data_IF_568925629703
#
_entry.id   IF_568925629703
#
_cell.length_a   1.000
_cell.length_b   1.000
_cell.length_c   1.000
_cell.angle_alpha   90.00
_cell.angle_beta   90.00
_cell.angle_gamma   90.00
#
_symmetry.space_group_name_H-M   'P 1'
#
loop_
_entity.id
_entity.type
_entity.pdbx_description
1 polymer ?
#
# COMPACT_ATOMS: atom_id res chain seq x y z
N UNK A 1 -12.55 -25.35 -19.42
CA UNK A 1 -11.52 -25.49 -20.03
C UNK A 1 -11.20 -25.20 -21.56
N UNK A 2 -12.24 -25.83 -22.32
CA UNK A 2 -11.79 -25.31 -23.56
C UNK A 2 -12.70 -23.72 -24.09
N UNK A 3 -13.90 -23.47 -23.10
CA UNK A 3 -14.49 -22.40 -23.51
C UNK A 3 -13.69 -21.48 -23.02
N UNK A 4 -13.06 -21.63 -21.72
CA UNK A 4 -12.07 -20.08 -21.60
C UNK A 4 -11.08 -19.59 -21.76
N UNK A 5 -10.37 -20.89 -22.68
CA UNK A 5 -9.13 -21.28 -23.59
C UNK A 5 -9.58 -20.27 -24.47
N UNK A 6 -10.45 -20.57 -25.55
CA UNK A 6 -11.49 -19.72 -26.08
C UNK A 6 -11.57 -18.01 -26.36
N UNK A 7 -12.10 -18.04 -25.19
CA UNK A 7 -12.40 -16.85 -24.20
C UNK A 7 -11.08 -15.79 -24.15
N UNK A 8 -10.32 -16.50 -23.60
CA UNK A 8 -8.71 -15.80 -23.66
C UNK A 8 -7.90 -15.74 -24.82
N UNK A 9 -7.74 -16.36 -25.76
CA UNK A 9 -7.22 -16.53 -26.94
C UNK A 9 -8.34 -15.44 -27.78
N UNK A 10 -9.10 -14.82 -27.62
CA UNK A 10 -9.91 -13.90 -28.08
C UNK A 10 -9.72 -12.35 -27.51
N UNK A 11 -9.14 -12.62 -25.96
CA UNK A 11 -9.35 -11.46 -25.47
C UNK A 11 -7.78 -11.24 -25.70
N UNK A 12 -6.68 -11.72 -26.17
CA UNK A 12 -5.44 -11.54 -26.68
C UNK A 12 -5.40 -10.90 -27.75
N UNK A 13 -5.95 -11.26 -29.17
CA UNK A 13 -6.53 -10.64 -29.91
C UNK A 13 -6.88 -9.38 -29.90
N UNK A 14 -7.96 -8.70 -28.99
CA UNK A 14 -8.54 -7.41 -28.16
C UNK A 14 -7.22 -7.08 -28.21
N UNK A 15 -6.66 -7.18 -26.96
CA UNK A 15 -5.10 -6.32 -26.44
C UNK A 15 -4.53 -5.91 -28.03
N UNK A 16 -4.16 -7.01 -28.82
CA UNK A 16 -3.14 -7.03 -29.90
C UNK A 16 -3.83 -6.31 -30.73
N UNK A 17 -4.87 -5.81 -31.22
CA UNK A 17 -5.83 -5.05 -31.91
C UNK A 17 -5.87 -3.70 -31.53
N UNK A 18 -5.96 -3.12 -30.10
CA UNK A 18 -5.93 -2.75 -29.23
C UNK A 18 -4.57 -1.55 -29.75
N UNK A 19 -3.81 -2.29 -29.03
CA UNK A 19 -2.15 -2.13 -29.74
C UNK A 19 -1.91 -1.53 -30.89
N UNK A 20 -1.91 -2.28 -32.03
CA UNK A 20 -2.10 -1.83 -33.10
C UNK A 20 -2.94 -0.35 -33.76
N UNK A 21 -3.69 -0.19 -33.38
CA UNK A 21 -4.57 0.88 -33.39
C UNK A 21 -4.15 1.98 -32.51
N UNK A 22 -3.15 2.17 -31.37
CA UNK A 22 -2.44 3.02 -31.14
C UNK A 22 -1.40 3.88 -31.68
N UNK A 23 -0.60 2.48 -32.24
CA UNK A 23 0.64 2.53 -33.03
C UNK A 23 0.37 3.35 -34.65
N UNK A 24 -1.13 2.95 -34.84
CA UNK A 24 -1.47 3.61 -36.19
C UNK A 24 -2.29 4.72 -35.56
N UNK A 25 -2.48 5.17 -34.69
CA UNK A 25 -3.23 6.82 -33.92
C UNK A 25 -4.87 6.54 -34.34
N UNK A 26 -5.57 5.09 -34.46
CA UNK A 26 -7.38 5.48 -34.98
C UNK A 26 -7.59 4.93 -33.39
N UNK A 27 -7.65 6.24 -32.43
CA UNK A 27 -8.06 5.87 -30.99
C UNK A 27 -9.48 5.70 -30.83
N UNK A 28 -10.37 5.39 -31.69
CA UNK A 28 -11.17 4.77 -31.52
C UNK A 28 -11.53 3.64 -31.95
N UNK A 29 -10.81 3.08 -32.71
CA UNK A 29 -11.01 1.91 -32.62
C UNK A 29 -9.93 1.28 -31.38
N UNK A 30 -8.56 1.85 -31.02
CA UNK A 30 -8.10 1.52 -30.13
C UNK A 30 -9.15 1.21 -28.60
N UNK A 31 -9.40 2.41 -27.89
CA UNK A 31 -10.99 2.48 -27.08
C UNK A 31 -11.89 1.32 -27.55
N UNK A 32 -12.56 1.21 -28.27
CA UNK A 32 -13.20 -0.05 -28.34
C UNK A 32 -12.89 -1.59 -28.23
N UNK A 33 -11.51 -1.71 -28.82
CA UNK A 33 -10.85 -3.13 -28.52
C UNK A 33 -10.01 -2.75 -27.25
N UNK A 34 -9.51 -2.05 -26.60
CA UNK A 34 -9.19 -2.54 -25.09
C UNK A 34 -10.28 -2.07 -24.39
N UNK A 35 -11.31 -1.89 -24.75
CA UNK A 35 -12.39 -1.73 -23.37
C UNK A 35 -12.54 -3.53 -23.48
N UNK A 36 -13.05 -3.94 -24.90
CA UNK A 36 -13.18 -5.74 -24.50
C UNK A 36 -12.11 -6.88 -23.72
N UNK A 37 -10.43 -6.04 -24.14
CA UNK A 37 -9.54 -6.79 -23.76
C UNK A 37 -9.88 -6.48 -22.02
N UNK A 38 -10.01 -5.30 -21.41
CA UNK A 38 -9.95 -5.32 -19.99
C UNK A 38 -10.99 -5.71 -19.38
N UNK A 39 -12.20 -6.17 -20.12
CA UNK A 39 -13.27 -7.19 -19.68
C UNK A 39 -12.57 -8.49 -18.95
N UNK A 40 -11.73 -9.13 -19.30
CA UNK A 40 -10.98 -10.42 -19.35
C UNK A 40 -9.66 -10.11 -18.38
N UNK A 41 -10.00 -10.92 -17.40
CA UNK A 41 -8.36 -11.27 -16.38
C UNK A 41 -7.26 -11.53 -16.77
N UNK A 42 -7.03 -12.21 -18.01
CA UNK A 42 -5.77 -12.48 -18.39
C UNK A 42 -5.09 -11.25 -19.30
N UNK A 43 -6.16 -10.19 -19.85
CA UNK A 43 -5.65 -9.00 -20.51
C UNK A 43 -6.06 -8.04 -19.75
N UNK A 44 -6.51 -7.98 -18.61
CA UNK A 44 -7.11 -6.95 -18.34
C UNK A 44 -6.53 -5.51 -17.48
N UNK A 45 -5.29 -5.98 -16.90
CA UNK A 45 -4.35 -5.03 -16.67
C UNK A 45 -3.57 -4.19 -17.53
N UNK A 46 -3.12 -5.10 -18.81
CA UNK A 46 -2.55 -4.55 -19.92
C UNK A 46 -3.59 -3.78 -20.87
N UNK A 47 -4.73 -3.90 -20.71
CA UNK A 47 -5.55 -3.21 -21.57
C UNK A 47 -5.75 -1.81 -20.57
N UNK A 48 -6.22 -2.38 -19.57
CA UNK A 48 -6.62 -1.08 -18.15
C UNK A 48 -4.68 0.07 -18.64
N UNK A 49 -3.92 -0.37 -18.37
CA UNK A 49 -2.81 0.43 -18.33
C UNK A 49 -2.47 1.84 -20.12
N UNK A 50 -2.72 0.92 -20.87
CA UNK A 50 -2.72 1.52 -22.25
C UNK A 50 -3.73 2.29 -22.16
N UNK A 51 -5.77 2.14 -21.80
CA UNK A 51 -5.79 3.00 -21.53
C UNK A 51 -5.65 4.29 -20.35
N UNK A 52 -5.23 4.10 -19.36
CA UNK A 52 -4.48 5.20 -18.75
C UNK A 52 -3.14 6.14 -19.22
N UNK A 53 -2.62 5.22 -19.85
CA UNK A 53 -1.30 6.11 -20.56
C UNK A 53 -1.59 6.97 -22.14
N UNK A 54 -2.75 6.00 -22.41
CA UNK A 54 -3.31 7.21 -23.94
C UNK A 54 -4.08 7.81 -23.32
N UNK A 55 -4.55 8.03 -21.81
CA UNK A 55 -5.62 8.83 -21.77
C UNK A 55 -7.16 8.90 -23.01
N UNK A 56 -7.04 7.52 -23.00
CA UNK A 56 -8.25 7.70 -23.50
C UNK A 56 -9.49 7.49 -22.72
N UNK A 57 -10.64 7.72 -23.32
CA UNK A 57 -12.20 8.10 -23.13
C UNK A 57 -12.51 6.79 -21.85
N UNK A 58 -12.31 6.81 -20.88
CA UNK A 58 -12.68 5.58 -19.32
C UNK A 58 -11.99 5.48 -18.54
N UNK A 59 -10.26 5.99 -19.03
CA UNK A 59 -10.02 6.04 -18.15
C UNK A 59 -10.49 6.02 -16.89
N UNK A 60 -9.76 5.70 -15.84
CA UNK A 60 -9.96 5.90 -14.31
C UNK A 60 -9.45 6.98 -14.27
N UNK A 61 -8.62 7.67 -14.56
CA UNK A 61 -7.84 8.76 -13.64
C UNK A 61 -8.30 10.19 -14.45
N UNK A 62 -9.47 10.00 -15.09
CA UNK A 62 -10.51 10.93 -15.25
C UNK A 62 -11.51 11.27 -14.14
N UNK A 63 -11.62 10.51 -13.85
CA UNK A 63 -12.63 9.91 -12.72
C UNK A 63 -11.82 10.26 -11.46
N UNK A 64 -10.91 9.73 -10.71
CA UNK A 64 -9.87 9.36 -9.81
C UNK A 64 -9.25 10.78 -9.36
N UNK A 65 -8.48 11.67 -10.62
CA UNK A 65 -8.07 13.00 -11.09
C UNK A 65 -6.31 12.45 -10.63
N UNK A 66 -5.81 11.09 -10.68
CA UNK A 66 -4.34 10.82 -10.77
C UNK A 66 -3.91 10.21 -11.25
N UNK A 67 -3.12 9.62 -11.91
CA UNK A 67 -2.49 8.46 -12.25
C UNK A 67 -2.90 6.94 -11.56
N UNK A 68 -3.14 6.28 -13.20
CA UNK A 68 -4.52 5.24 -12.23
C UNK A 68 -3.18 4.31 -13.46
N UNK A 69 -1.95 4.23 -14.05
CA UNK A 69 -1.14 3.24 -14.32
C UNK A 69 -0.72 2.20 -12.67
N UNK A 70 -1.00 0.72 -13.05
CA UNK A 70 -0.90 -0.58 -11.67
C UNK A 70 0.07 -1.01 -12.64
N UNK A 71 1.53 -1.22 -11.40
CA UNK A 71 2.34 -1.87 -11.74
C UNK A 71 2.35 -3.46 -11.75
N UNK A 72 2.46 -4.05 -13.32
CA UNK A 72 2.21 -5.51 -13.31
C UNK A 72 2.77 -6.40 -11.96
N UNK A 73 3.79 -5.95 -10.97
CA UNK A 73 4.56 -6.55 -10.25
C UNK A 73 4.05 -6.38 -8.69
N UNK A 74 2.89 -5.60 -8.99
CA UNK A 74 1.59 -5.03 -7.82
C UNK A 74 1.08 -5.86 -6.94
N UNK A 75 1.89 -6.78 -5.68
CA UNK A 75 0.90 -8.14 -4.71
C UNK A 75 -0.28 -7.82 -4.78
N UNK A 76 -0.69 -6.38 -4.48
CA UNK A 76 -1.54 -5.72 -3.62
C UNK A 76 -2.92 -6.03 -5.02
N UNK A 77 -2.55 -5.57 -6.39
CA UNK A 77 -3.50 -6.04 -7.48
C UNK A 77 -3.76 -7.10 -7.49
N UNK A 78 -2.37 -8.08 -7.70
CA UNK A 78 -2.76 -9.74 -8.21
C UNK A 78 -3.40 -10.19 -6.79
N UNK A 79 -3.72 -9.06 -5.23
CA UNK A 79 -4.14 -10.03 -4.64
C UNK A 79 -6.05 -9.97 -4.78
N UNK A 80 -5.89 -8.50 -5.36
CA UNK A 80 -7.56 -7.96 -5.60
C UNK A 80 -8.27 -8.95 -7.11
N UNK A 81 -6.98 -8.82 -8.32
CA UNK A 81 -7.54 -9.73 -8.88
C UNK A 81 -7.80 -11.38 -8.93
N UNK A 82 -7.00 -11.78 -8.11
CA UNK A 82 -7.06 -13.17 -8.10
C UNK A 82 -8.31 -13.75 -6.72
N UNK A 83 -9.04 -12.15 -5.41
CA UNK A 83 -9.94 -12.93 -4.34
C UNK A 83 -11.35 -12.81 -5.26
N UNK A 84 -12.06 -13.75 -4.52
CA UNK A 84 -12.98 -14.41 -4.65
C UNK A 84 -13.78 -13.30 -4.78
N UNK A 85 -14.16 -12.32 -3.58
CA UNK A 85 -15.50 -11.57 -3.81
C UNK A 85 -14.99 -10.27 -4.55
N UNK A 86 -13.73 -10.09 -5.24
CA UNK A 86 -13.47 -9.19 -6.31
C UNK A 86 -14.21 -8.69 -7.46
N UNK A 87 -15.22 -8.41 -7.56
CA UNK A 87 -16.18 -8.95 -9.29
C UNK A 87 -15.53 -7.60 -9.92
N UNK A 88 -14.64 -6.81 -9.31
CA UNK A 88 -14.00 -5.55 -10.30
C UNK A 88 -12.47 -5.02 -9.46
N UNK A 89 -11.71 -5.90 -9.74
CA UNK A 89 -10.19 -6.20 -9.42
C UNK A 89 -9.56 -4.13 -8.90
N UNK A 90 -9.95 -3.49 -10.66
CA UNK A 90 -9.47 -2.34 -10.80
C UNK A 90 -10.19 -1.36 -9.72
N UNK A 91 -11.86 -1.51 -9.85
CA UNK A 91 -12.65 -0.66 -8.93
C UNK A 91 -11.93 -0.54 -7.60
N UNK A 92 -11.64 -2.02 -6.69
CA UNK A 92 -11.63 -2.50 -5.32
C UNK A 92 -9.91 -2.15 -5.58
N UNK A 93 -9.63 -1.96 -6.03
CA UNK A 93 -7.81 -1.49 -5.41
C UNK A 93 -7.37 -0.03 -5.49
N UNK A 94 -8.32 1.04 -6.46
CA UNK A 94 -8.62 1.82 -5.87
C UNK A 94 -9.23 2.39 -4.74
N UNK A 95 -10.65 1.58 -4.99
CA UNK A 95 -11.32 2.07 -4.03
C UNK A 95 -10.69 2.01 -2.53
N UNK A 96 -10.15 1.10 -2.47
CA UNK A 96 -9.15 0.33 -1.11
C UNK A 96 -7.83 1.44 -0.88
N UNK A 97 -7.35 1.85 -1.99
CA UNK A 97 -6.27 3.26 -1.75
C UNK A 97 -7.07 4.52 -1.06
N UNK A 98 -7.99 5.11 -1.92
CA UNK A 98 -8.60 6.04 -1.46
C UNK A 98 -9.62 5.77 0.30
N UNK A 99 -9.87 4.90 1.04
CA UNK A 99 -10.42 4.22 1.73
C UNK A 99 -8.99 4.63 3.31
N UNK A 100 -8.07 4.13 2.34
CA UNK A 100 -7.23 4.20 3.24
C UNK A 100 -6.27 5.64 3.53
N UNK A 101 -6.49 6.51 2.32
CA UNK A 101 -6.27 7.96 2.39
C UNK A 101 -7.83 8.59 3.48
N UNK A 102 -8.54 8.68 3.32
CA UNK A 102 -9.71 9.24 4.02
C UNK A 102 -10.07 8.23 6.05
N UNK A 103 -9.56 7.19 6.20
CA UNK A 103 -9.21 6.39 7.59
C UNK A 103 -7.71 7.61 8.12
N UNK A 104 -7.04 7.61 7.60
CA UNK A 104 -5.81 8.46 7.95
C UNK A 104 -6.05 9.50 8.39
N UNK A 105 -6.66 10.54 7.33
CA UNK A 105 -7.67 12.29 7.74
C UNK A 105 -8.08 11.80 8.83
N UNK A 106 -8.89 10.71 8.82
CA UNK A 106 -9.98 11.25 10.55
C UNK A 106 -9.12 10.63 11.63
N UNK A 107 -8.02 9.72 11.31
CA UNK A 107 -7.46 9.69 12.26
C UNK A 107 -6.32 10.78 12.65
N UNK A 108 -5.64 11.46 12.13
CA UNK A 108 -4.86 12.42 12.07
C UNK A 108 -5.73 13.67 12.88
N UNK A 109 -6.75 13.98 12.07
CA UNK A 109 -7.38 14.99 12.42
C UNK A 109 -8.51 14.49 14.35
N UNK A 110 -8.50 13.57 14.41
CA UNK A 110 -9.07 12.64 16.23
C UNK A 110 -7.60 13.33 17.12
N UNK A 111 -6.71 13.21 16.66
CA UNK A 111 -5.34 13.73 17.49
C UNK A 111 -4.90 15.19 17.34
N UNK A 112 -5.74 16.13 16.71
CA UNK A 112 -5.72 17.76 15.73
C UNK A 112 -4.14 17.92 14.97
N UNK A 113 -4.04 16.79 14.16
CA UNK A 113 -2.93 16.55 13.12
C UNK A 113 -3.26 16.71 12.02
N UNK A 114 -4.21 17.05 11.69
CA UNK A 114 -4.52 17.18 9.95
C UNK A 114 -3.63 16.88 8.75
N UNK A 115 -4.07 16.40 8.14
CA UNK A 115 -3.37 15.44 7.06
C UNK A 115 -2.81 16.83 6.35
N UNK A 116 -3.45 17.62 5.63
CA UNK A 116 -3.34 18.70 4.68
C UNK A 116 -2.31 19.47 5.46
N UNK A 117 -2.01 19.67 6.60
CA UNK A 117 -0.94 20.59 7.09
C UNK A 117 0.57 19.43 7.17
N UNK A 118 0.27 18.56 7.03
CA UNK A 118 1.55 17.87 6.66
C UNK A 118 2.60 18.64 5.67
N UNK A 119 3.84 19.11 6.81
CA UNK A 119 4.97 19.58 5.11
C UNK A 119 5.94 18.58 4.55
N UNK A 120 6.02 17.25 5.53
CA UNK A 120 7.18 16.35 5.28
C UNK A 120 6.31 15.11 5.31
N UNK A 121 6.06 14.50 4.60
CA UNK A 121 5.13 12.76 4.58
C UNK A 121 6.35 11.61 4.25
N UNK A 122 6.37 10.74 4.84
CA UNK A 122 6.99 9.61 4.77
C UNK A 122 5.89 8.69 4.48
N UNK A 123 5.69 7.75 3.33
CA UNK A 123 5.44 6.50 3.49
C UNK A 123 6.54 5.54 3.21
N UNK A 124 6.61 4.63 4.19
CA UNK A 124 7.00 3.34 4.58
C UNK A 124 6.79 2.46 4.42
N UNK A 125 7.26 1.55 3.41
CA UNK A 125 6.69 0.16 2.83
C UNK A 125 5.55 0.76 1.99
N UNK A 126 5.61 1.19 0.72
CA UNK A 126 4.73 1.84 0.05
C UNK A 126 4.32 0.74 -0.78
N UNK A 127 4.64 -0.33 -0.68
CA UNK A 127 4.68 -1.02 -2.12
C UNK A 127 4.94 -0.06 -3.65
N UNK A 128 3.67 -0.33 -4.50
CA UNK A 128 3.57 -0.47 -6.08
C UNK A 128 2.62 1.32 -5.83
N UNK A 129 2.52 2.18 -5.35
CA UNK A 129 2.17 2.98 -4.75
C UNK A 129 0.09 3.01 -4.84
N UNK A 130 -0.10 2.38 -4.55
CA UNK A 130 -2.06 2.09 -4.13
C UNK A 130 -1.98 3.13 -3.59
N UNK A 131 -1.56 3.32 -2.20
CA UNK A 131 -2.03 4.66 -1.19
C UNK A 131 -1.22 5.59 -1.96
N UNK A 132 0.05 5.67 -2.34
CA UNK A 132 0.54 6.94 -2.78
C UNK A 132 -0.09 8.31 -3.55
N UNK A 133 -0.57 7.78 -4.73
CA UNK A 133 -1.11 8.09 -5.41
C UNK A 133 -2.05 8.99 -5.24
N UNK A 134 -3.18 8.49 -3.81
CA UNK A 134 -4.39 9.46 -3.45
C UNK A 134 -3.48 10.53 -2.29
N UNK A 135 -1.90 10.55 -1.84
CA UNK A 135 -1.25 10.78 -1.04
C UNK A 135 -1.04 12.77 -2.08
N UNK A 136 -1.07 11.76 -3.44
CA UNK A 136 -0.38 12.64 -4.29
C UNK A 136 -1.27 14.05 -4.68
N UNK A 137 -2.37 13.24 -4.61
CA UNK A 137 -3.75 14.03 -5.08
C UNK A 137 -4.02 15.34 -3.72
N UNK A 138 -4.07 14.75 -2.62
CA UNK A 138 -4.24 15.53 -1.48
C UNK A 138 -2.88 16.37 -0.88
N UNK A 139 -1.42 16.16 -1.38
CA UNK A 139 -0.48 16.82 -0.68
C UNK A 139 0.13 17.50 -1.49
N UNK A 140 0.13 16.64 -2.89
CA UNK A 140 1.66 17.26 -3.78
C UNK A 140 2.54 16.17 -3.43
N UNK A 141 3.53 16.03 -5.16
CA UNK A 141 4.38 15.68 -4.90
C UNK A 141 5.70 16.08 -3.95
N UNK A 142 5.86 17.36 -3.83
CA UNK A 142 7.04 18.12 -2.86
C UNK A 142 6.83 17.31 -1.75
N UNK A 143 5.99 16.94 -0.84
CA UNK A 143 5.75 17.06 0.29
C UNK A 143 6.39 15.53 0.89
N UNK A 144 5.61 14.68 -0.36
CA UNK A 144 5.67 13.06 -0.24
C UNK A 144 7.26 12.33 -0.27
N UNK A 145 7.84 11.78 0.40
CA UNK A 145 8.98 10.73 -0.03
C UNK A 145 8.40 9.28 0.25
N UNK A 146 8.61 8.32 -0.54
CA UNK A 146 7.94 6.83 -0.66
C UNK A 146 9.45 5.91 -0.29
N UNK A 147 9.33 4.82 0.68
CA UNK A 147 10.16 3.74 0.54
C UNK A 147 9.90 2.38 0.63
N UNK A 148 10.02 1.78 -0.19
CA UNK A 148 10.05 0.13 0.22
C UNK A 148 11.48 -0.71 -0.74
N UNK A 149 11.34 -2.01 0.39
CA UNK A 149 12.53 -3.06 0.49
C UNK A 149 12.33 -3.49 -1.38
N UNK A 150 11.35 -3.41 -2.11
CA UNK A 150 11.64 -4.03 -3.66
C UNK A 150 11.27 -2.57 -4.04
N UNK A 151 13.00 -2.85 -5.26
CA UNK A 151 13.36 -2.05 -6.29
C UNK A 151 12.25 -1.31 -6.88
N UNK A 152 11.83 -2.47 -7.41
CA UNK A 152 10.59 -2.07 -8.73
C UNK A 152 9.42 -1.10 -8.49
N UNK A 153 9.22 -1.55 -7.10
CA UNK A 153 8.15 -0.51 -6.34
C UNK A 153 8.78 0.88 -5.97
N UNK A 154 9.68 1.33 -5.60
CA UNK A 154 10.47 2.61 -6.25
C UNK A 154 10.34 2.99 -7.06
N UNK A 155 10.92 1.83 -8.76
CA UNK A 155 11.06 2.72 -9.36
C UNK A 155 9.23 3.09 -10.37
N UNK A 156 8.62 2.49 -9.85
CA UNK A 156 7.40 2.87 -10.55
C UNK A 156 6.74 3.80 -9.78
N UNK A 157 6.94 3.94 -8.44
CA UNK A 157 6.16 5.19 -7.44
C UNK A 157 7.20 6.81 -8.09
N UNK A 158 8.66 6.47 -8.55
CA UNK A 158 9.35 7.91 -9.12
C UNK A 158 9.08 8.01 -10.52
N UNK A 159 8.63 6.68 -11.35
CA UNK A 159 8.30 7.09 -12.87
C UNK A 159 7.21 7.45 -13.23
N UNK A 160 6.13 6.87 -12.75
CA UNK A 160 5.10 6.77 -12.92
C UNK A 160 4.14 7.92 -12.43
N UNK A 161 3.86 8.01 -10.65
CA UNK A 161 3.22 9.17 -9.64
C UNK A 161 4.53 10.41 -9.69
N UNK A 162 5.82 10.37 -9.84
CA UNK A 162 6.35 11.40 -9.98
C UNK A 162 6.77 12.16 -8.37
N UNK A 163 6.85 10.69 -7.63
CA UNK A 163 7.04 11.60 -5.85
C UNK A 163 8.78 10.84 -5.38
N UNK A 164 9.29 11.48 -5.22
CA UNK A 164 10.77 11.04 -4.61
C UNK A 164 10.90 9.92 -3.63
N UNK A 165 11.38 8.95 -4.21
CA UNK A 165 11.91 7.47 -3.45
C UNK A 165 12.70 7.30 -3.21
N UNK A 166 13.53 6.57 -1.82
CA UNK A 166 14.67 5.95 -2.10
C UNK A 166 14.16 4.60 -1.58
N UNK A 167 15.54 3.27 -1.72
CA UNK A 167 15.00 1.82 -1.19
C UNK A 167 15.44 2.04 0.20
N UNK A 168 14.77 1.29 1.06
CA UNK A 168 15.23 1.07 2.29
C UNK A 168 16.02 -0.54 2.20
N UNK A 169 16.09 -1.14 3.32
CA UNK A 169 16.75 -2.46 3.64
C UNK A 169 15.75 -3.56 4.13
N UNK A 170 16.15 -5.00 4.01
CA UNK A 170 15.10 -5.82 4.71
C UNK A 170 15.81 -5.97 6.00
N UNK A 171 16.70 -4.60 6.94
CA UNK A 171 17.04 -4.96 8.58
C UNK A 171 16.82 -3.78 8.83
N UNK A 172 16.55 -3.54 9.72
CA UNK A 172 16.01 -1.55 10.06
C UNK A 172 17.52 -1.24 10.24
N UNK A 173 18.55 -1.28 10.54
CA UNK A 173 19.88 -0.87 10.94
C UNK A 173 20.58 -0.52 9.52
N UNK A 174 20.27 -1.08 8.73
CA UNK A 174 20.60 -0.83 7.28
C UNK A 174 19.87 0.46 6.49
N UNK A 175 19.04 0.97 6.92
CA UNK A 175 18.13 1.77 6.29
C UNK A 175 18.98 3.48 6.81
N UNK A 176 19.21 3.94 5.64
CA UNK A 176 19.57 5.21 5.94
C UNK A 176 18.50 6.36 5.22
N UNK A 177 18.24 7.21 6.21
CA UNK A 177 17.13 8.00 6.57
C UNK A 177 17.61 9.80 5.79
N UNK A 178 17.21 9.36 4.46
CA UNK A 178 17.71 10.96 3.36
C UNK A 178 17.47 12.18 4.52
N UNK A 179 16.19 12.33 5.37
CA UNK A 179 15.79 12.89 6.36
C UNK A 179 15.36 12.58 7.16
N UNK A 180 14.66 13.34 8.01
CA UNK A 180 13.71 13.34 8.91
C UNK A 180 12.39 13.96 8.67
N UNK A 181 10.87 13.35 8.87
CA UNK A 181 9.92 13.95 8.73
C UNK A 181 8.93 14.06 9.52
N UNK A 182 7.81 14.75 8.88
CA UNK A 182 7.04 15.49 10.12
C UNK A 182 5.92 14.34 10.38
N UNK A 183 5.36 13.77 9.55
CA UNK A 183 4.63 12.18 9.77
C UNK A 183 5.32 11.38 8.75
N UNK A 184 5.63 10.04 9.71
CA UNK A 184 5.80 8.90 9.13
C UNK A 184 4.75 7.61 9.22
N UNK A 185 3.98 7.05 7.75
CA UNK A 185 3.07 6.48 7.87
C UNK A 185 3.75 4.85 7.28
N UNK A 186 3.46 3.95 7.85
CA UNK A 186 3.73 2.40 7.71
C UNK A 186 2.15 1.58 8.10
N UNK A 187 1.96 1.56 6.74
CA UNK A 187 0.58 0.88 6.81
C UNK A 187 1.39 -0.89 6.41
N UNK A 188 0.56 -1.44 6.96
CA UNK A 188 0.69 -3.09 7.32
C UNK A 188 2.01 -3.91 7.34
N UNK A 189 3.13 -3.28 7.91
CA UNK A 189 4.43 -3.61 7.98
C UNK A 189 4.24 -4.73 9.26
N UNK A 190 3.75 -4.11 10.37
CA UNK A 190 3.70 -4.37 11.73
C UNK A 190 3.02 -5.82 11.40
N UNK A 191 2.25 -6.16 10.58
CA UNK A 191 1.47 -7.20 10.62
C UNK A 191 2.06 -8.49 9.87
N UNK A 192 3.48 -7.92 9.26
CA UNK A 192 4.24 -9.48 9.07
C UNK A 192 5.97 -9.47 9.45
N UNK A 193 5.86 -8.80 10.28
CA UNK A 193 7.33 -8.62 11.19
C UNK A 193 7.66 -9.79 12.29
N UNK A 194 7.98 -10.43 11.97
CA UNK A 194 8.64 -11.56 13.07
C UNK A 194 9.33 -11.09 14.38
N UNK A 195 8.90 -11.29 15.74
CA UNK A 195 9.27 -10.71 16.87
C UNK A 195 10.75 -10.48 16.94
N UNK A 196 11.82 -11.11 16.41
CA UNK A 196 12.94 -10.77 16.59
C UNK A 196 13.31 -9.14 15.74
N UNK A 197 12.76 -8.79 14.76
CA UNK A 197 12.80 -7.43 13.96
C UNK A 197 11.45 -6.36 14.29
N UNK A 198 10.82 -6.96 14.97
CA UNK A 198 9.50 -5.96 15.73
C UNK A 198 9.74 -4.76 15.98
N UNK A 199 10.50 -4.67 17.63
CA UNK A 199 11.02 -3.88 18.19
C UNK A 199 11.77 -2.88 17.37
N UNK A 200 12.84 -3.55 16.71
CA UNK A 200 14.07 -2.74 16.02
C UNK A 200 13.54 -2.02 15.24
N UNK A 201 12.63 -2.38 13.75
CA UNK A 201 11.75 -1.88 13.10
C UNK A 201 10.64 -0.29 13.61
N UNK A 202 10.36 -0.88 15.16
CA UNK A 202 9.50 0.67 15.61
C UNK A 202 10.97 1.93 16.37
N UNK A 203 11.70 1.43 16.73
CA UNK A 203 13.00 2.29 17.11
C UNK A 203 13.30 2.84 15.84
N UNK A 204 13.62 2.44 14.86
CA UNK A 204 14.46 2.81 13.63
C UNK A 204 13.44 3.80 12.51
N UNK A 205 12.39 3.47 12.89
CA UNK A 205 11.22 4.54 12.47
C UNK A 205 10.73 5.26 12.90
N UNK A 206 10.95 5.59 14.55
CA UNK A 206 10.77 6.62 15.18
C UNK A 206 12.27 7.66 14.69
N UNK A 207 13.02 6.86 14.25
CA UNK A 207 13.84 7.72 14.05
C UNK A 207 13.92 8.49 13.00
N UNK A 208 13.18 8.37 11.95
CA UNK A 208 13.09 8.86 10.70
C UNK A 208 12.05 9.95 11.24
N UNK A 209 11.43 9.98 12.15
CA UNK A 209 10.12 11.32 12.39
C UNK A 209 10.87 12.80 13.35
N UNK A 210 10.22 13.54 13.05
CA UNK A 210 11.24 14.83 13.33
C UNK A 210 10.86 15.06 14.81
N UNK A 211 11.56 15.66 15.54
CA UNK A 211 11.25 15.98 16.84
C UNK A 211 9.65 16.53 16.86
N UNK A 212 8.78 16.22 17.52
CA UNK A 212 6.88 16.44 18.03
C UNK A 212 6.08 16.28 16.48
N UNK A 213 7.06 15.24 14.96
CA UNK A 213 6.58 14.85 14.36
C UNK A 213 5.80 13.54 14.90
N UNK A 214 5.07 12.34 13.98
CA UNK A 214 4.18 11.12 14.00
C UNK A 214 4.43 10.22 13.42
N UNK A 215 4.56 9.17 14.10
CA UNK A 215 4.50 8.06 13.56
C UNK A 215 3.56 7.51 13.65
N UNK A 216 3.00 7.36 12.75
CA UNK A 216 1.38 6.54 12.22
C UNK A 216 1.70 4.74 11.87
N UNK A 217 1.51 3.96 12.17
CA UNK A 217 1.43 2.26 12.06
C UNK A 217 0.12 1.66 11.92
N UNK A 218 -0.15 0.36 11.57
CA UNK A 218 -0.87 -0.54 11.58
C UNK A 218 -0.39 -2.08 12.43
N UNK A 219 -1.19 -2.69 12.64
CA UNK A 219 -0.98 -4.13 13.50
C UNK A 219 -2.31 -4.60 13.06
N UNK A 220 -2.05 -6.01 12.64
CA UNK A 220 -3.20 -6.91 12.78
C UNK A 220 -3.77 -7.09 14.27
N UNK A 221 -4.97 -6.88 14.76
CA UNK A 221 -5.14 -6.48 16.67
C UNK A 221 -5.38 -7.90 16.69
N UNK A 222 -5.89 -7.83 18.19
CA UNK A 222 -6.75 -8.79 18.54
C UNK A 222 -7.96 -9.73 17.75
N UNK A 223 -8.85 -8.24 17.20
CA UNK A 223 -10.10 -8.59 16.46
C UNK A 223 -9.92 -9.71 15.00
N UNK A 224 -8.49 -9.36 14.83
CA UNK A 224 -7.89 -9.64 13.04
C UNK A 224 -7.40 -11.33 13.47
N UNK A 225 -6.62 -11.62 14.58
CA UNK A 225 -6.90 -12.35 15.54
C UNK A 225 -8.12 -13.75 15.85
N UNK A 226 -8.75 -13.36 16.35
CA UNK A 226 -9.66 -13.44 16.66
C UNK A 226 -10.75 -14.09 15.06
N UNK A 227 -10.91 -13.56 14.23
CA UNK A 227 -11.52 -13.49 12.77
C UNK A 227 -10.85 -15.26 12.14
N UNK A 228 -9.08 -14.50 12.43
CA UNK A 228 -8.38 -15.48 11.41
C UNK A 228 -8.10 -16.45 12.61
N UNK A 229 -8.81 -16.68 13.58
CA UNK A 229 -8.88 -18.17 14.09
C UNK A 229 -7.31 -18.71 14.75
N UNK A 230 -6.67 -17.41 14.78
CA UNK A 230 -5.16 -17.34 15.16
C UNK A 230 -5.09 -17.50 17.02
N UNK A 231 -4.36 -18.13 17.53
CA UNK A 231 -4.16 -18.27 19.16
C UNK A 231 -2.60 -17.26 19.27
N UNK A 232 -3.07 -16.19 20.03
CA UNK A 232 -1.57 -15.66 20.52
C UNK A 232 -1.06 -16.76 21.50
N UNK A 233 0.22 -16.19 21.73
CA UNK A 233 1.22 -16.40 22.79
C UNK A 233 0.70 -15.68 23.96
N UNK A 234 1.34 -16.18 25.43
CA UNK A 234 0.95 -15.84 26.46
C UNK A 234 1.85 -14.24 26.49
N UNK A 235 2.76 -13.47 25.67
CA UNK A 235 2.92 -12.17 25.16
C UNK A 235 2.00 -11.45 24.37
N UNK A 236 0.91 -11.81 23.66
CA UNK A 236 0.21 -11.42 22.75
C UNK A 236 0.59 -11.12 21.50
N UNK A 237 1.44 -12.10 21.15
CA UNK A 237 2.28 -12.51 20.05
C UNK A 237 2.04 -13.44 19.47
N UNK A 238 2.11 -13.30 17.50
CA UNK A 238 1.85 -14.87 16.69
C UNK A 238 2.47 -14.07 15.60
N UNK A 239 3.23 -15.27 14.71
CA UNK A 239 3.76 -14.87 13.42
C UNK A 239 4.12 -16.65 13.35
N UNK A 240 3.73 -16.57 11.68
CA UNK A 240 3.69 -17.38 10.62
C UNK A 240 4.44 -17.07 9.92
N UNK A 241 5.78 -17.92 8.87
CA UNK A 241 6.38 -17.35 8.07
C UNK A 241 5.57 -17.71 6.29
N UNK A 242 4.67 -17.32 6.57
CA UNK A 242 3.55 -17.01 4.75
C UNK A 242 3.08 -15.59 4.81
N UNK A 243 3.28 -15.10 3.68
CA UNK A 243 2.35 -13.85 3.47
C UNK A 243 2.12 -14.01 1.87
N UNK A 244 1.46 -12.68 1.40
CA UNK A 244 1.00 -12.49 0.09
C UNK A 244 1.76 -12.28 -0.98
N UNK A 245 3.40 -11.53 -0.07
CA UNK A 245 4.30 -11.32 -0.95
C UNK A 245 5.05 -12.47 -1.57
N UNK A 246 5.62 -12.39 -2.69
CA UNK A 246 6.96 -13.02 -3.30
C UNK A 246 8.08 -12.79 -3.22
N UNK A 247 8.47 -11.53 -3.29
CA UNK A 247 9.42 -10.61 -2.93
C UNK A 247 10.12 -10.44 -2.20
N UNK A 248 9.43 -10.96 -0.80
CA UNK A 248 10.33 -11.05 0.14
C UNK A 248 10.34 -12.29 0.40
N UNK A 249 11.67 -12.69 1.77
CA UNK A 249 11.57 -13.71 2.58
C UNK A 249 10.29 -14.29 3.80
N UNK A 250 9.80 -15.25 3.52
CA UNK A 250 8.76 -15.83 4.30
C UNK A 250 9.29 -15.59 6.04
N UNK A 251 10.17 -15.62 5.85
CA UNK A 251 10.72 -15.37 7.73
C UNK A 251 11.11 -14.14 8.14
N UNK A 252 11.29 -13.52 6.94
CA UNK A 252 12.13 -11.93 7.85
C UNK A 252 10.28 -11.00 7.10
N UNK A 253 9.53 -11.66 6.50
CA UNK A 253 8.21 -10.97 5.63
C UNK A 253 6.99 -11.91 5.93
N UNK A 254 5.93 -12.22 7.21
CA UNK A 254 5.19 -13.51 7.26
C UNK A 254 4.07 -12.86 7.40
N UNK A 255 3.09 -12.97 8.23
CA UNK A 255 2.15 -12.60 8.92
C UNK A 255 1.99 -12.86 10.47
N UNK A 256 1.99 -11.44 11.44
CA UNK A 256 2.16 -11.42 12.18
C UNK A 256 0.25 -10.99 13.01
N UNK A 257 0.28 -11.29 14.07
CA UNK A 257 -1.04 -10.89 14.91
C UNK A 257 -0.11 -10.70 16.43
N UNK A 258 -0.66 -9.30 16.78
CA UNK A 258 -0.88 -8.61 18.10
C UNK A 258 -1.96 -8.15 18.86
N UNK A 259 -1.70 -7.85 20.19
CA UNK A 259 -2.57 -7.72 21.40
C UNK A 259 -2.23 -6.30 21.66
N UNK A 260 -3.29 -5.14 21.87
CA UNK A 260 -2.79 -4.09 22.54
C UNK A 260 -2.09 -4.31 23.94
N UNK A 261 -1.83 -5.41 24.41
CA UNK A 261 -0.93 -5.27 25.31
C UNK A 261 0.29 -5.32 25.11
N UNK A 262 0.95 -6.45 24.02
CA UNK A 262 1.83 -6.36 23.15
C UNK A 262 2.79 -5.29 23.20
N UNK A 263 1.65 -4.61 21.95
CA UNK A 263 2.55 -3.54 21.47
C UNK A 263 2.22 -1.96 22.54
N UNK A 264 2.02 -2.50 23.59
CA UNK A 264 2.04 -1.15 24.49
C UNK A 264 3.23 -1.52 25.35
N UNK A 265 4.17 -2.75 25.18
CA UNK A 265 5.08 -3.16 26.51
C UNK A 265 6.11 -2.97 25.64
N UNK A 266 6.02 -2.77 23.93
CA UNK A 266 6.88 -2.68 23.56
C UNK A 266 7.58 -1.01 23.14
N UNK A 267 5.75 -0.27 23.74
CA UNK A 267 6.27 1.38 23.52
C UNK A 267 6.68 1.97 25.02
N UNK A 268 6.48 0.62 25.63
CA UNK A 268 6.78 1.72 27.27
C UNK A 268 8.68 1.15 27.34
N UNK A 269 9.18 0.97 26.59
CA UNK A 269 10.80 1.00 26.88
C UNK A 269 11.04 2.01 25.82
N UNK A 270 10.22 3.04 24.67
CA UNK A 270 10.49 3.91 24.33
C UNK A 270 9.79 5.39 24.85
N UNK A 271 9.30 5.45 25.79
CA UNK A 271 8.59 6.39 26.86
C UNK A 271 9.39 7.71 26.78
N UNK A 272 10.76 7.54 26.72
CA UNK A 272 11.40 9.16 26.83
C UNK A 272 11.48 9.33 25.05
N UNK A 273 11.36 8.62 24.53
CA UNK A 273 11.59 9.33 23.10
C UNK A 273 10.03 9.43 22.58
N UNK A 274 9.11 8.86 23.23
CA UNK A 274 7.57 8.94 22.28
C UNK A 274 6.38 8.74 23.02
N UNK A 275 5.58 9.40 23.17
CA UNK A 275 4.17 9.33 23.66
C UNK A 275 3.37 8.56 22.68
N UNK A 276 2.12 7.44 22.89
CA UNK A 276 0.86 7.07 22.28
C UNK A 276 0.45 8.19 22.46
N UNK A 277 -0.05 9.08 21.43
CA UNK A 277 -1.16 10.12 21.72
C UNK A 277 -2.33 9.25 21.08
N UNK A 278 -2.90 8.15 19.93
CA UNK A 278 -3.52 7.14 20.34
C UNK A 278 -3.67 5.86 19.72
N UNK A 279 -4.78 4.83 20.13
CA UNK A 279 -4.71 3.71 19.72
C UNK A 279 -6.17 3.75 19.03
N UNK A 280 -6.46 3.18 18.02
CA UNK A 280 -7.90 2.68 17.59
C UNK A 280 -7.68 1.48 16.74
N UNK A 281 -8.84 0.29 17.83
CA UNK A 281 -8.58 -0.87 16.98
C UNK A 281 -9.66 -1.21 15.82
N UNK A 282 -8.92 -1.75 15.27
CA UNK A 282 -9.84 -1.71 13.49
C UNK A 282 -10.26 -0.94 12.91
N UNK A 283 -9.29 0.25 12.59
CA UNK A 283 -9.64 1.27 12.25
C UNK A 283 -9.47 1.39 10.42
N UNK A 284 -8.11 0.77 10.44
CA UNK A 284 -7.95 0.53 8.71
C UNK A 284 -8.62 -0.71 8.44
N UNK A 285 -9.73 -0.70 7.34
CA UNK A 285 -10.28 -1.35 6.75
C UNK A 285 -11.17 -2.41 7.56
N UNK A 286 -11.64 -1.77 8.76
CA UNK A 286 -12.10 -2.42 10.00
C UNK A 286 -11.75 -3.57 10.45
N UNK A 287 -10.17 -3.90 10.28
CA UNK A 287 -9.77 -4.78 10.21
C UNK A 287 -8.20 -4.82 10.79
N UNK A 288 -7.40 -3.92 10.56
CA UNK A 288 -5.97 -3.88 11.48
C UNK A 288 -6.15 -2.35 12.38
N UNK A 289 -5.41 -2.84 13.77
CA UNK A 289 -5.30 -1.82 14.31
C UNK A 289 -4.65 -0.64 13.87
N UNK A 290 -4.73 0.89 14.20
CA UNK A 290 -4.12 1.63 14.32
C UNK A 290 -3.64 2.68 15.44
N UNK A 291 -2.20 2.74 15.38
CA UNK A 291 -1.40 3.32 16.22
C UNK A 291 -0.79 4.72 15.90
N UNK A 292 -0.58 5.68 16.67
CA UNK A 292 -0.18 7.19 16.37
C UNK A 292 0.52 7.32 17.69
N UNK A 293 1.59 7.93 17.46
CA UNK A 293 2.95 8.21 18.36
C UNK A 293 3.39 9.43 17.80
N UNK A 294 3.62 10.44 18.99
CA UNK A 294 4.40 11.27 18.54
C UNK A 294 5.57 11.25 19.33
N UNK A 295 7.06 11.42 18.47
CA UNK A 295 8.21 12.03 18.67
C UNK A 295 8.25 12.82 19.88
N UNK A 296 9.25 12.72 20.81
CA UNK A 296 9.27 13.58 21.99
C UNK A 296 10.99 14.21 21.40
#
# INVERSE_FOLDING_TARGET
>A
MVSEQLDSSSAGERLAQGQAALQAGDLVAAQSALEAARGHPATRLAAHNLVERHRLPGAFSEWVGVNCEISPQDDIYRFFDGHPTSVNPLRDYFADGWRTLSELMLLLESVQRPLLGVESFLEFASGHGRFTRHLVKALGVERLMVSDVVPDAVAFARETLGVRGFLSAARPEDVDWPQRYELVFVLSLFSHLPLSSWQRWLVRLLDAVAPGGLLVFSTHGAEAARRAQVQLDAAGFFFAPSSESTAIDAQEYGTAFTDEGFVRARMAELKDTAEVLRFAPTWFWHHQDAWVLQRR
#
